data_IF_452188647940
#
_entry.id   IF_452188647940
#
_cell.length_a   1.000
_cell.length_b   1.000
_cell.length_c   1.000
_cell.angle_alpha   90.00
_cell.angle_beta   90.00
_cell.angle_gamma   90.00
#
_symmetry.space_group_name_H-M   'P 1'
#
loop_
_entity.id
_entity.type
_entity.pdbx_description
1 polymer ?
#
# COMPACT_ATOMS: atom_id res chain seq x y z
N UNK A 1 14.36 -17.08 31.06
CA UNK A 1 14.62 -16.21 30.72
C UNK A 1 13.72 -15.60 30.29
N UNK A 2 12.21 -14.56 31.12
CA UNK A 2 11.30 -13.70 31.20
C UNK A 2 11.23 -13.05 30.41
N UNK A 3 10.10 -13.70 29.35
CA UNK A 3 9.52 -12.67 28.53
C UNK A 3 8.13 -12.05 28.70
N UNK A 4 8.40 -10.58 28.24
CA UNK A 4 7.35 -9.65 28.34
C UNK A 4 6.50 -9.17 28.02
N UNK A 5 5.31 -9.25 27.81
CA UNK A 5 4.11 -8.89 26.74
C UNK A 5 3.10 -7.59 27.23
N UNK A 6 2.46 -6.99 26.17
CA UNK A 6 1.43 -6.07 26.72
C UNK A 6 0.68 -6.07 25.69
N UNK A 7 -0.36 -6.44 26.26
CA UNK A 7 -1.89 -5.71 25.83
C UNK A 7 -2.06 -5.28 25.00
N UNK A 8 -2.40 -6.03 23.71
CA UNK A 8 -2.40 -5.36 22.40
C UNK A 8 -4.15 -3.82 21.63
N UNK A 9 -4.98 -4.25 23.45
CA UNK A 9 -5.89 -3.37 23.26
C UNK A 9 -5.89 -1.75 22.69
N UNK A 10 -6.44 -1.44 21.97
CA UNK A 10 -6.25 -0.13 21.88
C UNK A 10 -6.65 1.05 22.91
N UNK A 11 -7.39 0.67 23.50
CA UNK A 11 -7.63 1.63 24.57
C UNK A 11 -6.95 1.22 26.04
N UNK A 12 -6.49 0.39 26.33
CA UNK A 12 -5.71 -0.53 27.80
C UNK A 12 -4.75 -0.69 27.55
N UNK A 13 -3.44 0.43 27.35
CA UNK A 13 -2.07 -0.18 27.62
C UNK A 13 -1.29 -0.39 28.57
N UNK A 14 -2.14 -0.73 29.72
CA UNK A 14 -1.35 -0.82 31.23
C UNK A 14 -1.44 -2.14 31.95
N UNK A 15 -2.25 -3.56 30.67
CA UNK A 15 -2.26 -4.55 31.16
C UNK A 15 -0.70 -5.59 31.03
N UNK A 16 0.05 -5.65 31.68
CA UNK A 16 1.56 -6.32 30.93
C UNK A 16 1.53 -7.06 32.24
N UNK A 17 1.88 -8.85 31.27
CA UNK A 17 2.22 -9.79 32.37
C UNK A 17 3.56 -10.54 31.44
N UNK A 18 3.97 -11.47 32.75
CA UNK A 18 5.52 -11.99 32.36
C UNK A 18 5.30 -13.13 32.95
N UNK A 19 5.85 -14.33 31.73
CA UNK A 19 5.44 -15.65 31.14
C UNK A 19 6.79 -16.48 31.50
N UNK A 20 6.59 -17.83 32.08
CA UNK A 20 7.60 -18.57 32.40
C UNK A 20 7.21 -19.61 31.78
N UNK A 21 7.36 -20.08 30.30
CA UNK A 21 7.50 -21.00 29.67
C UNK A 21 5.85 -21.58 28.52
N UNK A 22 6.26 -21.61 27.56
CA UNK A 22 5.03 -22.51 26.64
C UNK A 22 3.57 -21.98 26.47
N UNK A 23 3.18 -21.00 27.35
CA UNK A 23 2.29 -20.50 26.79
C UNK A 23 1.69 -19.45 25.56
N UNK A 24 1.11 -20.13 24.68
CA UNK A 24 0.84 -19.15 23.36
C UNK A 24 -0.76 -18.22 23.09
N UNK A 25 -1.09 -18.10 24.18
CA UNK A 25 -2.70 -17.61 24.71
C UNK A 25 -2.20 -16.86 25.95
N UNK A 26 -3.07 -15.20 26.33
CA UNK A 26 -2.80 -14.48 27.06
C UNK A 26 -4.13 -13.76 27.20
N UNK A 27 -5.04 -14.22 28.09
CA UNK A 27 -6.11 -13.76 28.71
C UNK A 27 -5.72 -12.33 29.20
N UNK A 28 -6.07 -11.30 28.57
CA UNK A 28 -5.75 -10.06 29.52
C UNK A 28 -7.31 -10.02 30.33
N UNK A 29 -6.87 -9.57 31.72
CA UNK A 29 -7.98 -9.36 32.70
C UNK A 29 -8.48 -8.25 32.48
N UNK A 30 -8.50 -7.39 31.96
CA UNK A 30 -8.89 -6.30 31.53
C UNK A 30 -10.09 -6.24 30.69
N UNK A 31 -9.98 -7.40 30.10
CA UNK A 31 -11.04 -7.49 28.86
C UNK A 31 -11.42 -8.71 28.57
N UNK A 32 -12.58 -9.11 28.79
CA UNK A 32 -13.16 -10.56 28.92
C UNK A 32 -13.36 -10.51 27.22
N UNK A 33 -13.05 -11.63 26.82
CA UNK A 33 -12.92 -12.19 25.24
C UNK A 33 -12.05 -11.96 24.50
N UNK A 34 -11.00 -11.24 24.50
CA UNK A 34 -10.10 -11.01 23.70
C UNK A 34 -8.81 -11.77 24.24
N UNK A 35 -8.11 -12.85 22.95
CA UNK A 35 -7.14 -13.96 23.60
C UNK A 35 -5.92 -13.47 22.84
N UNK A 36 -4.96 -12.96 23.29
CA UNK A 36 -3.34 -12.10 22.92
C UNK A 36 -3.02 -13.44 22.54
N UNK A 37 -2.50 -13.54 21.03
CA UNK A 37 -1.31 -14.41 21.08
C UNK A 37 -0.04 -13.98 21.02
N UNK A 38 0.55 -14.95 21.89
CA UNK A 38 1.86 -14.47 22.16
C UNK A 38 2.91 -14.96 20.88
N UNK A 39 2.43 -16.03 20.01
CA UNK A 39 3.22 -16.38 19.23
C UNK A 39 3.54 -15.14 18.01
N UNK A 40 1.89 -14.66 17.33
CA UNK A 40 2.26 -13.23 16.14
C UNK A 40 1.98 -12.50 17.04
N UNK A 41 1.89 -11.86 18.87
CA UNK A 41 1.62 -10.66 19.03
C UNK A 41 0.52 -10.06 18.37
N UNK A 42 -0.44 -10.83 18.26
CA UNK A 42 -1.78 -9.98 17.86
C UNK A 42 -3.39 -10.55 18.81
N UNK A 43 -4.46 -9.93 18.98
CA UNK A 43 -5.34 -10.39 19.38
C UNK A 43 -6.28 -11.14 18.50
N UNK A 44 -6.55 -12.51 18.91
CA UNK A 44 -7.76 -13.20 17.96
C UNK A 44 -7.90 -14.33 18.52
N UNK A 45 -9.15 -14.39 18.52
CA UNK A 45 -9.82 -15.65 19.47
C UNK A 45 -11.24 -16.69 18.63
N UNK A 46 -11.03 -18.17 19.09
CA UNK A 46 -11.64 -18.75 18.30
C UNK A 46 -11.57 -19.16 17.07
N UNK A 47 -10.02 -19.30 16.98
CA UNK A 47 -9.49 -19.37 15.88
C UNK A 47 -7.76 -19.68 15.74
N UNK A 48 -7.17 -20.71 15.31
CA UNK A 48 -5.74 -20.50 15.73
C UNK A 48 -5.26 -19.39 14.90
N UNK A 49 -4.00 -19.27 15.33
CA UNK A 49 -2.69 -18.72 15.18
C UNK A 49 -2.55 -18.89 13.67
N UNK A 50 -2.56 -19.80 12.95
CA UNK A 50 -2.65 -19.75 11.10
C UNK A 50 -3.12 -19.28 10.70
N UNK A 51 -4.84 -19.61 10.87
CA UNK A 51 -5.70 -19.50 10.20
C UNK A 51 -5.86 -17.66 10.43
N UNK A 52 -5.31 -17.04 11.45
CA UNK A 52 -5.19 -15.53 11.64
C UNK A 52 -4.30 -14.88 10.61
N UNK A 53 -3.21 -15.78 10.24
CA UNK A 53 -1.93 -15.15 9.80
C UNK A 53 -2.50 -15.47 8.36
N UNK A 54 -3.44 -16.55 7.95
CA UNK A 54 -4.14 -16.78 6.70
C UNK A 54 -5.23 -15.67 5.92
N UNK A 55 -5.78 -15.21 6.82
CA UNK A 55 -7.02 -14.28 7.03
C UNK A 55 -6.67 -12.69 6.75
N UNK A 56 -5.26 -12.26 7.61
CA UNK A 56 -4.24 -11.48 7.20
C UNK A 56 -3.85 -11.43 6.09
N UNK A 57 -3.39 -12.12 5.50
CA UNK A 57 -2.58 -12.33 4.31
C UNK A 57 -3.72 -12.24 2.74
N UNK A 58 -4.63 -13.36 3.13
CA UNK A 58 -5.98 -12.86 2.02
C UNK A 58 -6.56 -11.09 2.26
N UNK A 59 -6.40 -10.67 3.01
CA UNK A 59 -6.88 -9.17 3.69
C UNK A 59 -5.67 -8.26 2.61
N UNK A 60 -4.47 -8.81 2.82
CA UNK A 60 -3.43 -8.04 2.28
C UNK A 60 -3.67 -8.07 0.52
N UNK A 61 -3.94 -9.76 0.34
CA UNK A 61 -3.79 -9.51 -1.00
C UNK A 61 -5.07 -9.27 -2.20
N UNK A 62 -6.74 -8.96 -1.07
CA UNK A 62 -7.58 -8.30 -1.46
C UNK A 62 -7.26 -6.75 -1.61
N UNK A 63 -6.59 -6.07 -0.63
CA UNK A 63 -6.43 -4.41 -0.50
C UNK A 63 -4.87 -4.20 -1.72
N UNK A 64 -4.19 -5.48 -2.35
CA UNK A 64 -3.74 -5.69 -3.19
C UNK A 64 -4.09 -5.66 -4.67
N UNK A 65 -5.06 -6.48 -4.50
CA UNK A 65 -5.81 -6.61 -6.00
C UNK A 65 -6.82 -5.06 -6.02
N UNK A 66 -7.55 -4.58 -5.10
CA UNK A 66 -8.40 -3.30 -5.09
C UNK A 66 -7.13 -2.30 -5.32
N UNK A 67 -6.43 -2.11 -5.48
CA UNK A 67 -4.83 -1.13 -5.55
C UNK A 67 -4.95 -1.54 -6.74
N UNK A 68 -4.56 -2.39 -7.38
CA UNK A 68 -4.06 -2.34 -9.17
C UNK A 68 -5.26 -2.02 -9.50
N UNK A 69 -6.38 -2.96 -9.29
CA UNK A 69 -7.85 -2.63 -10.05
C UNK A 69 -8.47 -0.83 -10.37
N UNK A 70 -8.19 -0.26 -9.25
CA UNK A 70 -7.69 1.12 -9.54
C UNK A 70 -6.86 1.83 -10.42
N UNK A 71 -5.49 1.54 -10.43
CA UNK A 71 -4.99 1.99 -11.23
C UNK A 71 -4.91 1.63 -12.51
N UNK A 72 -5.56 0.58 -13.55
CA UNK A 72 -5.75 -0.35 -14.36
C UNK A 72 -6.94 0.58 -14.95
N UNK A 73 -7.80 0.93 -14.13
CA UNK A 73 -9.14 1.93 -14.43
C UNK A 73 -8.98 3.10 -14.87
N UNK A 74 -7.65 3.91 -14.05
CA UNK A 74 -7.36 4.85 -14.29
C UNK A 74 -6.97 4.65 -15.56
N UNK A 75 -5.68 3.92 -16.11
CA UNK A 75 -5.28 3.59 -17.30
C UNK A 75 -6.16 3.63 -18.12
N UNK A 76 -7.15 2.77 -18.18
CA UNK A 76 -8.02 2.63 -19.47
C UNK A 76 -9.07 4.03 -19.32
N UNK A 77 -9.65 4.25 -18.55
CA UNK A 77 -10.00 5.64 -18.68
C UNK A 77 -9.49 7.06 -19.66
N UNK A 78 -7.65 6.73 -19.34
CA UNK A 78 -6.76 7.38 -20.20
C UNK A 78 -6.96 9.05 -18.75
N UNK A 79 -6.89 8.82 -17.91
CA UNK A 79 -6.41 9.51 -16.87
C UNK A 79 -5.27 9.53 -16.10
N UNK A 80 -4.57 8.21 -16.37
CA UNK A 80 -3.18 8.08 -15.82
C UNK A 80 -2.31 7.31 -16.64
N UNK A 81 -1.07 6.91 -16.71
CA UNK A 81 -0.41 6.11 -16.97
C UNK A 81 0.86 5.62 -16.41
N UNK A 82 1.32 4.23 -16.70
CA UNK A 82 2.55 4.00 -16.02
C UNK A 82 4.02 4.44 -16.53
N UNK A 83 5.19 4.92 -15.96
CA UNK A 83 6.39 5.54 -16.40
C UNK A 83 6.65 4.70 -16.73
N UNK A 84 7.39 4.19 -18.12
CA UNK A 84 7.94 3.44 -19.37
C UNK A 84 9.27 3.01 -18.36
N UNK A 85 9.87 3.47 -17.73
CA UNK A 85 11.64 3.06 -16.84
C UNK A 85 11.07 2.68 -15.21
N UNK A 86 10.57 3.55 -14.74
CA UNK A 86 10.29 2.98 -13.39
C UNK A 86 8.57 2.66 -12.88
N UNK A 87 7.66 2.62 -13.80
CA UNK A 87 6.52 2.25 -13.20
C UNK A 87 5.44 3.17 -12.43
N UNK A 88 6.04 3.97 -11.99
CA UNK A 88 5.51 5.24 -10.86
C UNK A 88 4.22 5.39 -11.82
N UNK A 89 2.91 5.41 -11.35
CA UNK A 89 1.62 6.02 -11.92
C UNK A 89 1.51 7.54 -12.19
N UNK A 90 1.10 8.07 -13.51
CA UNK A 90 1.41 9.58 -13.75
C UNK A 90 0.03 9.96 -14.00
N UNK A 91 0.06 10.81 -13.75
CA UNK A 91 -1.75 11.72 -14.40
C UNK A 91 -1.25 13.01 -14.78
N UNK A 92 -2.04 13.09 -15.90
CA UNK A 92 -2.23 14.25 -16.76
C UNK A 92 -3.12 15.24 -16.02
N UNK A 93 -2.49 16.45 -16.32
CA UNK A 93 -3.15 17.88 -15.73
C UNK A 93 -3.93 18.41 -17.34
N UNK A 94 -4.93 18.30 -17.77
CA UNK A 94 -5.83 18.79 -19.09
C UNK A 94 -5.06 19.82 -20.05
N UNK A 95 -4.64 19.57 -21.17
CA UNK A 95 -4.24 20.70 -21.91
C UNK A 95 -1.84 20.65 -22.51
N UNK A 96 -1.46 19.82 -21.34
CA UNK A 96 -0.25 18.97 -22.02
C UNK A 96 -0.21 18.10 -22.31
N UNK A 97 0.59 17.47 -23.65
CA UNK A 97 0.50 16.11 -24.26
C UNK A 97 2.24 15.28 -23.57
N UNK A 98 2.92 16.71 -22.96
CA UNK A 98 4.79 15.99 -22.78
C UNK A 98 4.19 16.37 -21.28
N UNK A 99 5.41 15.25 -20.46
CA UNK A 99 5.17 15.49 -18.91
C UNK A 99 6.70 14.63 -18.58
N UNK A 100 7.18 14.87 -17.19
CA UNK A 100 8.16 14.63 -17.06
C UNK A 100 8.26 13.78 -16.18
N UNK A 101 8.92 12.40 -15.87
CA UNK A 101 8.41 12.06 -14.55
C UNK A 101 9.31 12.18 -13.19
N UNK A 102 8.27 12.28 -11.91
CA UNK A 102 9.06 13.31 -10.54
C UNK A 102 9.96 12.37 -10.15
N UNK A 103 10.11 10.77 -10.32
CA UNK A 103 10.88 10.00 -9.68
C UNK A 103 12.16 9.61 -10.41
N UNK A 104 12.24 9.46 -11.76
CA UNK A 104 13.19 8.63 -13.01
C UNK A 104 13.56 10.30 -13.73
N UNK A 105 13.12 11.19 -13.83
CA UNK A 105 12.75 11.86 -14.73
C UNK A 105 12.99 11.92 -16.18
N UNK A 106 12.50 10.85 -16.36
CA UNK A 106 12.50 10.39 -18.16
C UNK A 106 11.20 10.96 -18.42
N UNK A 107 11.36 11.98 -19.80
CA UNK A 107 10.76 12.77 -20.22
C UNK A 107 9.38 11.73 -21.19
N UNK A 108 8.10 11.56 -21.50
CA UNK A 108 6.98 10.74 -21.70
C UNK A 108 6.69 12.02 -22.35
N UNK A 109 5.44 11.27 -23.88
CA UNK A 109 4.47 12.08 -23.99
C UNK A 109 3.39 10.80 -23.97
N UNK A 110 2.24 11.71 -23.28
CA UNK A 110 1.24 11.34 -23.06
C UNK A 110 0.11 10.42 -24.64
N UNK A 111 0.39 10.91 -25.79
CA UNK A 111 -0.24 10.19 -26.48
C UNK A 111 0.75 9.01 -27.01
N UNK A 112 1.51 9.25 -27.11
CA UNK A 112 2.65 7.80 -26.99
C UNK A 112 3.20 7.05 -26.26
N UNK A 113 2.61 7.59 -25.12
CA UNK A 113 3.08 6.68 -23.72
C UNK A 113 4.51 6.08 -23.79
N UNK A 114 5.02 6.80 -24.47
CA UNK A 114 6.29 6.36 -24.45
C UNK A 114 7.63 7.24 -24.30
N UNK A 115 8.83 6.87 -24.34
CA UNK A 115 10.47 8.09 -23.70
C UNK A 115 9.87 9.08 -24.72
N UNK A 116 10.36 10.45 -24.84
CA UNK A 116 11.53 11.18 -25.25
C UNK A 116 12.64 10.51 -26.42
N UNK A 117 11.91 10.34 -27.90
CA UNK A 117 13.16 10.03 -28.81
C UNK A 117 12.64 8.68 -29.47
N UNK A 118 11.46 8.15 -29.29
CA UNK A 118 10.83 6.71 -29.98
C UNK A 118 10.10 7.24 -30.89
N UNK A 119 9.67 6.80 -32.18
CA UNK A 119 9.66 6.92 -33.63
C UNK A 119 8.06 7.88 -33.36
N UNK A 120 7.26 7.80 -32.52
CA UNK A 120 6.15 8.13 -32.35
C UNK A 120 6.18 9.57 -31.76
N UNK A 121 7.07 10.04 -30.93
CA UNK A 121 7.05 11.23 -30.51
C UNK A 121 6.85 12.47 -31.45
N UNK A 122 7.00 12.48 -32.56
CA UNK A 122 7.24 13.56 -33.53
C UNK A 122 5.20 14.17 -33.52
N UNK A 123 4.65 14.35 -32.51
CA UNK A 123 3.05 14.28 -32.57
C UNK A 123 2.83 15.55 -31.30
N UNK A 124 3.66 15.45 -30.17
CA UNK A 124 3.33 15.41 -28.83
C UNK A 124 3.73 17.45 -28.47
N UNK A 125 2.88 17.63 -28.53
CA UNK A 125 3.35 19.53 -28.34
C UNK A 125 3.77 20.13 -27.28
N UNK A 126 4.66 20.60 -27.21
CA UNK A 126 5.37 21.27 -26.23
C UNK A 126 4.25 22.87 -25.73
N UNK A 127 3.44 22.24 -25.86
CA UNK A 127 2.58 23.99 -24.92
C UNK A 127 2.96 23.95 -23.33
N UNK A 128 3.91 24.91 -23.16
CA UNK A 128 4.76 25.63 -22.14
C UNK A 128 4.26 25.91 -20.67
N UNK A 129 3.40 25.44 -20.43
CA UNK A 129 2.57 24.84 -18.92
C UNK A 129 3.04 23.68 -17.92
N UNK A 130 4.31 23.69 -17.42
CA UNK A 130 4.97 22.64 -16.97
C UNK A 130 4.10 22.13 -15.48
N UNK A 131 2.61 21.17 -15.87
CA UNK A 131 2.22 21.08 -14.12
C UNK A 131 2.73 19.51 -14.40
N UNK A 132 3.27 18.93 -13.35
CA UNK A 132 3.23 17.13 -13.38
C UNK A 132 2.49 17.32 -11.71
N UNK A 133 1.71 16.31 -11.74
CA UNK A 133 0.62 16.31 -10.60
C UNK A 133 1.05 14.76 -10.07
N UNK A 134 1.98 14.72 -9.13
CA UNK A 134 1.87 13.10 -9.07
C UNK A 134 1.64 12.55 -7.77
N UNK A 135 0.03 11.89 -8.21
CA UNK A 135 -0.12 10.82 -6.88
C UNK A 135 0.84 10.17 -6.41
N UNK A 136 1.84 10.27 -5.20
CA UNK A 136 2.20 9.01 -4.99
C UNK A 136 0.92 8.93 -3.92
N UNK A 137 0.84 7.62 -4.25
CA UNK A 137 -0.14 6.71 -3.10
C UNK A 137 0.50 6.51 -2.09
N UNK A 138 1.64 6.94 -1.44
CA UNK A 138 2.35 6.42 0.15
C UNK A 138 1.25 7.33 1.18
N UNK A 139 0.15 7.32 1.26
CA UNK A 139 -0.90 7.52 2.36
C UNK A 139 -2.27 6.57 2.23
N UNK A 140 -2.21 4.95 1.96
CA UNK A 140 -3.41 4.38 3.04
C UNK A 140 -3.16 4.40 4.41
N UNK A 141 -4.25 4.82 5.10
CA UNK A 141 -4.02 4.23 6.29
C UNK A 141 -3.62 2.93 7.20
#
# INVERSE_FOLDING_TARGET
MQMWFHCKTPELSKASASFEDNVNEFHCDVLVGNVNCLNCQAQHGGITCQEYQDDLAKKVDEAAMKTKKFFDDMIRRGDGLPCPKCSVMLVRKWGCDWMRCPMCRTEICWVTKGPRGDPGYVSCNENKNKHTITICLFDLP
#
